data_IF_646629488491
#
_entry.id   IF_646629488491
#
_cell.length_a   1.000
_cell.length_b   1.000
_cell.length_c   1.000
_cell.angle_alpha   90.00
_cell.angle_beta   90.00
_cell.angle_gamma   90.00
#
_symmetry.space_group_name_H-M   'P 1'
#
loop_
_entity.id
_entity.type
_entity.pdbx_description
1 polymer ?
#
# COMPACT_ATOMS: atom_id res chain seq x y z
N UNK A 1 -0.79 -10.01 4.56
CA UNK A 1 0.68 -9.43 5.01
C UNK A 1 0.13 -8.26 5.69
N UNK A 2 1.27 -8.01 6.30
CA UNK A 2 1.28 -6.35 7.28
C UNK A 2 2.51 -6.01 6.25
N UNK A 3 2.20 -4.30 6.33
CA UNK A 3 3.37 -2.95 5.92
C UNK A 3 3.64 -2.42 6.76
N UNK A 4 5.34 -2.48 7.26
CA UNK A 4 6.00 -2.39 8.40
C UNK A 4 6.67 -1.14 7.55
N UNK A 5 6.94 -0.10 8.61
CA UNK A 5 8.23 0.10 9.21
C UNK A 5 9.22 0.00 9.39
N UNK A 6 11.00 -0.70 8.42
CA UNK A 6 11.46 -0.60 8.91
C UNK A 6 12.19 -0.48 10.16
N UNK A 7 12.31 1.05 10.47
CA UNK A 7 12.94 1.84 11.88
C UNK A 7 11.85 1.76 12.74
N UNK A 8 11.09 1.72 13.55
CA UNK A 8 10.40 1.60 14.06
C UNK A 8 9.09 0.53 14.19
N UNK A 9 9.24 -0.46 13.42
CA UNK A 9 8.26 -1.51 13.52
C UNK A 9 6.12 -1.03 13.72
N UNK A 10 6.15 0.08 13.19
CA UNK A 10 4.51 0.54 12.99
C UNK A 10 4.30 -0.36 11.50
N UNK A 11 2.95 -0.51 11.93
CA UNK A 11 2.06 -0.92 10.84
C UNK A 11 1.23 0.00 9.89
N UNK A 12 1.13 -0.24 8.45
CA UNK A 12 0.86 0.70 7.91
C UNK A 12 -1.20 -0.07 8.50
N UNK A 13 -1.42 1.42 8.76
CA UNK A 13 -3.46 0.94 9.16
C UNK A 13 -4.22 1.68 7.95
N UNK A 14 -5.10 0.99 7.09
CA UNK A 14 -6.32 1.11 6.43
C UNK A 14 -7.11 2.11 7.27
N UNK A 15 -7.64 2.74 6.46
CA UNK A 15 -9.57 3.78 6.81
C UNK A 15 -10.63 2.68 5.78
N UNK A 16 -11.51 3.48 7.14
CA UNK A 16 -12.91 2.67 6.28
C UNK A 16 -13.85 3.79 5.40
N UNK A 17 -12.93 4.99 5.04
CA UNK A 17 -13.64 5.51 3.88
C UNK A 17 -12.46 6.19 3.14
N UNK A 18 -12.91 6.73 1.11
CA UNK A 18 -11.90 6.67 0.45
C UNK A 18 -10.88 8.20 0.83
N UNK A 19 -11.04 9.25 1.71
CA UNK A 19 -10.38 10.22 2.03
C UNK A 19 -9.32 9.86 3.32
N UNK A 20 -9.52 8.77 3.64
CA UNK A 20 -8.78 8.23 5.07
C UNK A 20 -7.20 8.21 4.66
N UNK A 21 -6.99 9.23 5.11
CA UNK A 21 -5.32 8.84 4.85
C UNK A 21 -4.57 7.83 5.65
N UNK A 22 -3.78 7.15 5.01
CA UNK A 22 -3.33 5.81 5.97
C UNK A 22 -2.31 6.18 6.82
N UNK A 23 -2.23 5.90 8.13
CA UNK A 23 -1.13 6.22 8.43
C UNK A 23 -0.26 4.78 9.61
N UNK A 24 0.79 4.56 9.86
CA UNK A 24 1.82 4.23 10.75
C UNK A 24 1.19 4.19 12.17
N UNK A 25 1.34 3.50 12.49
CA UNK A 25 0.33 2.63 13.89
C UNK A 25 0.95 1.89 14.81
N UNK A 26 1.36 1.41 16.24
CA UNK A 26 1.72 0.76 17.11
C UNK A 26 1.19 -0.74 16.43
N UNK A 27 2.03 -1.83 16.60
CA UNK A 27 1.43 -3.38 16.40
C UNK A 27 0.62 -3.49 17.39
N UNK A 28 -0.67 -3.15 16.94
CA UNK A 28 -2.03 -3.88 17.60
C UNK A 28 -2.18 -4.82 16.83
N UNK A 29 -3.05 -6.44 17.36
CA UNK A 29 -3.47 -7.34 16.44
C UNK A 29 -4.96 -7.40 15.81
N UNK A 30 -5.08 -5.59 15.12
CA UNK A 30 -6.42 -5.35 14.23
C UNK A 30 -6.18 -6.09 12.84
N UNK A 31 -7.24 -6.30 12.34
CA UNK A 31 -7.58 -6.70 10.91
C UNK A 31 -7.43 -5.29 10.03
N UNK A 32 -7.19 -4.32 10.72
CA UNK A 32 -7.08 -3.05 9.54
C UNK A 32 -5.66 -3.02 9.66
N UNK A 33 -5.13 -3.64 10.05
CA UNK A 33 -3.45 -3.63 9.47
C UNK A 33 -2.84 -4.97 8.82
N UNK A 34 -3.51 -5.29 8.78
CA UNK A 34 -3.38 -6.34 7.52
C UNK A 34 -4.14 -6.19 5.78
N UNK A 35 -3.56 -6.50 4.86
CA UNK A 35 -3.50 -6.24 3.35
C UNK A 35 -3.35 -7.65 2.68
N UNK A 36 -4.04 -7.27 1.54
CA UNK A 36 -3.96 -8.52 0.58
C UNK A 36 -3.70 -8.27 -0.57
N UNK A 37 -3.00 -8.63 -1.58
CA UNK A 37 -2.47 -8.59 -3.15
C UNK A 37 -3.51 -9.30 -4.11
N UNK A 38 -4.22 -7.99 -4.65
CA UNK A 38 -4.99 -8.82 -5.61
C UNK A 38 -4.58 -8.63 -7.12
N UNK A 39 -4.39 -9.76 -7.97
CA UNK A 39 -3.56 -9.70 -9.15
C UNK A 39 -4.89 -8.95 -10.09
N UNK A 40 -4.12 -7.59 -11.19
CA UNK A 40 -5.16 -7.38 -12.12
C UNK A 40 -4.97 -8.47 -13.10
N UNK A 41 -6.26 -8.53 -13.69
CA UNK A 41 -6.67 -9.56 -14.92
C UNK A 41 -6.20 -9.89 -15.74
N UNK A 42 -6.10 -8.83 -16.32
CA UNK A 42 -5.06 -7.71 -17.92
C UNK A 42 -3.64 -7.63 -17.97
N UNK A 43 -3.10 -8.21 -16.36
CA UNK A 43 -1.40 -7.32 -16.16
C UNK A 43 -0.56 -8.18 -15.19
N UNK A 44 -0.49 -9.50 -15.37
CA UNK A 44 -0.38 -10.59 -14.62
C UNK A 44 0.78 -9.99 -13.03
N UNK A 45 1.46 -9.05 -13.21
CA UNK A 45 2.15 -8.86 -12.55
C UNK A 45 2.11 -7.27 -11.62
N UNK A 46 1.04 -6.60 -12.11
CA UNK A 46 0.35 -5.49 -11.85
C UNK A 46 -0.89 -5.93 -10.57
N UNK A 47 -0.73 -5.13 -9.31
CA UNK A 47 -1.44 -5.52 -8.06
C UNK A 47 -2.29 -4.63 -7.59
N UNK A 48 -3.65 -4.44 -7.19
CA UNK A 48 -3.82 -3.96 -5.98
C UNK A 48 -4.00 -4.26 -4.72
N UNK A 49 -3.55 -3.32 -3.96
CA UNK A 49 -2.68 -3.58 -2.50
C UNK A 49 -4.50 -3.14 -1.46
N UNK A 50 -4.97 -3.98 -0.84
CA UNK A 50 -6.36 -4.15 -0.54
C UNK A 50 -6.68 -4.02 1.01
N UNK A 51 -6.99 -3.31 1.90
CA UNK A 51 -7.42 -3.87 2.84
C UNK A 51 -8.32 -5.04 3.41
N UNK A 52 -8.00 -6.01 4.19
CA UNK A 52 -8.88 -7.09 4.54
C UNK A 52 -9.91 -6.88 4.83
N UNK A 53 -10.14 -5.96 5.56
CA UNK A 53 -11.35 -5.31 6.22
C UNK A 53 -12.19 -4.00 5.22
N UNK A 54 -11.69 -3.67 4.37
CA UNK A 54 -12.22 -2.71 3.86
C UNK A 54 -12.09 -2.89 2.08
N UNK A 55 -12.58 -4.44 1.95
CA UNK A 55 -12.17 -5.02 0.49
C UNK A 55 -12.53 -4.32 -0.81
N UNK A 56 -13.18 -3.05 -0.40
CA UNK A 56 -13.86 -2.17 -1.63
C UNK A 56 -13.18 -1.16 -1.73
N UNK A 57 -11.56 -1.20 -0.79
CA UNK A 57 -10.89 0.18 -0.76
C UNK A 57 -9.11 -0.21 -1.22
N UNK A 58 -8.55 0.34 -2.19
CA UNK A 58 -7.53 -0.01 -2.40
C UNK A 58 -6.20 1.32 -2.09
N UNK A 59 -5.08 0.95 -1.65
CA UNK A 59 -4.16 2.26 -0.93
C UNK A 59 -3.40 2.45 -2.79
N UNK A 60 -3.21 3.78 -2.68
CA UNK A 60 -2.94 4.74 -3.49
C UNK A 60 -2.15 5.99 -3.23
N UNK A 61 -1.21 6.40 -3.75
CA UNK A 61 -0.88 7.76 -3.95
C UNK A 61 -1.99 8.82 -4.08
N UNK A 62 -2.03 9.81 -3.13
CA UNK A 62 -2.57 10.75 -3.34
C UNK A 62 -2.16 12.10 -3.57
N UNK A 63 -1.04 12.20 -3.57
CA UNK A 63 0.01 13.08 -3.63
C UNK A 63 1.54 12.76 -3.41
N UNK A 64 1.82 13.68 -4.50
CA UNK A 64 3.66 12.94 -4.02
C UNK A 64 4.99 14.04 -4.20
N UNK A 65 6.09 13.96 -3.64
CA UNK A 65 7.15 14.88 -4.00
C UNK A 65 8.20 14.15 -4.41
N UNK A 66 8.74 14.67 -5.08
CA UNK A 66 9.83 13.99 -6.00
C UNK A 66 11.13 14.38 -6.09
N UNK A 67 12.73 13.58 -5.42
CA UNK A 67 13.81 14.76 -5.35
C UNK A 67 14.57 13.86 -5.11
N UNK A 68 15.57 13.67 -5.79
CA UNK A 68 16.73 12.64 -5.88
C UNK A 68 16.61 10.87 -5.76
N UNK A 69 15.92 10.71 -6.46
CA UNK A 69 15.36 9.69 -7.07
C UNK A 69 14.53 8.95 -6.15
N UNK A 70 14.35 9.86 -5.03
CA UNK A 70 13.34 9.07 -4.16
C UNK A 70 12.05 9.66 -4.36
N UNK A 71 11.12 8.99 -4.87
CA UNK A 71 9.21 9.41 -4.55
C UNK A 71 8.69 9.51 -3.22
N UNK A 72 8.32 9.87 -2.76
CA UNK A 72 7.31 10.00 -1.06
C UNK A 72 6.26 10.59 -1.68
N UNK A 73 5.39 9.53 -1.62
CA UNK A 73 4.30 9.95 -1.71
C UNK A 73 2.74 9.48 -0.74
N UNK A 74 2.25 10.79 -0.55
CA UNK A 74 1.23 10.68 0.96
C UNK A 74 0.22 9.21 0.11
N UNK A 75 0.06 8.64 1.19
CA UNK A 75 -1.09 7.58 0.59
C UNK A 75 -2.37 7.41 1.43
N UNK A 76 -3.60 7.56 1.00
CA UNK A 76 -4.92 7.04 1.28
C UNK A 76 -5.48 6.24 0.62
N UNK A 77 -6.58 6.08 1.06
CA UNK A 77 -7.66 4.48 0.48
C UNK A 77 -8.01 5.12 -0.25
N UNK A 78 -8.76 4.07 -1.77
CA UNK A 78 -8.98 5.00 -2.67
C UNK A 78 -10.31 3.85 -3.00
N UNK A 79 -11.34 4.64 -3.42
CA UNK A 79 -12.95 3.36 -3.87
C UNK A 79 -12.54 2.96 -5.39
N UNK A 80 -13.23 2.50 -6.41
CA UNK A 80 -13.18 2.30 -7.37
C UNK A 80 -12.01 2.03 -8.35
N UNK A 81 -11.24 0.72 -8.64
CA UNK A 81 -9.80 0.68 -8.80
C UNK A 81 -9.89 1.45 -10.90
N UNK A 82 -8.45 2.35 -10.53
CA UNK A 82 -8.09 2.91 -11.41
C UNK A 82 -6.11 3.14 -12.06
N UNK A 83 -6.01 3.15 -12.41
CA UNK A 83 -4.01 2.83 -13.27
C UNK A 83 -3.42 3.06 -11.96
N UNK A 84 -3.26 4.39 -11.06
CA UNK A 84 -2.70 4.86 -10.08
C UNK A 84 -2.79 4.25 -9.41
N UNK A 85 -3.69 3.14 -8.68
CA UNK A 85 -3.87 1.76 -7.74
C UNK A 85 -2.90 0.61 -7.96
N UNK A 86 -2.19 0.67 -9.27
CA UNK A 86 -1.59 -0.78 -9.67
C UNK A 86 -0.18 -0.64 -9.33
N UNK A 87 0.20 -1.57 -8.47
CA UNK A 87 1.27 -1.39 -7.85
C UNK A 87 2.39 -2.51 -8.72
N UNK A 88 3.34 -2.61 -8.86
CA UNK A 88 4.47 -4.25 -9.22
C UNK A 88 5.34 -4.25 -8.17
N UNK A 89 5.45 -5.64 -7.90
CA UNK A 89 6.53 -5.69 -6.94
C UNK A 89 7.71 -6.03 -7.20
N UNK A 90 8.74 -5.59 -7.62
CA UNK A 90 10.17 -5.97 -7.87
C UNK A 90 10.61 -6.65 -6.95
N UNK A 91 11.33 -7.36 -6.85
CA UNK A 91 11.98 -8.72 -6.19
C UNK A 91 13.54 -7.67 -5.26
N UNK A 92 13.54 -7.41 -4.41
CA UNK A 92 14.71 -6.74 -4.11
C UNK A 92 15.51 -7.36 -4.83
N UNK A 93 16.65 -7.11 -5.24
CA UNK A 93 18.19 -7.12 -5.65
C UNK A 93 18.97 -7.23 -4.88
N UNK A 94 18.98 -8.56 -4.06
CA UNK A 94 20.42 -9.30 -3.17
C UNK A 94 21.22 -9.44 -4.32
N UNK A 95 22.24 -8.51 -3.96
CA UNK A 95 23.54 -9.20 -4.55
C UNK A 95 23.88 -8.49 -5.69
N UNK A 96 24.37 -7.32 -5.74
CA UNK A 96 25.66 -7.39 -6.56
C UNK A 96 26.48 -8.28 -6.35
N UNK A 97 27.12 -9.34 -7.29
CA UNK A 97 28.19 -9.62 -7.30
C UNK A 97 28.96 -9.91 -8.47
#
# INVERSE_FOLDING_TARGET
>A
MRIESYANHRCLTAGANPPDIVALRERTDSLSQHWRLVSHAERGNDFYMVSVVHPRYALAIADHLQGNDRLVGLTRMWGRPNLSRLWRIYPSSEGHG
#
